data_IF_144768814666
#
_entry.id   IF_144768814666
#
_cell.length_a   1.000
_cell.length_b   1.000
_cell.length_c   1.000
_cell.angle_alpha   90.00
_cell.angle_beta   90.00
_cell.angle_gamma   90.00
#
_symmetry.space_group_name_H-M   'P 1'
#
loop_
_entity.id
_entity.type
_entity.pdbx_description
1 polymer ?
#
# COMPACT_ATOMS: atom_id res chain seq x y z
N UNK A 1 -2.43 20.94 2.72
CA UNK A 1 -1.77 19.44 3.29
C UNK A 1 -2.82 18.72 2.06
N UNK A 2 -2.45 17.60 2.35
CA UNK A 2 -3.37 16.64 1.64
C UNK A 2 -5.37 15.85 2.40
N UNK A 3 -5.15 16.73 3.55
CA UNK A 3 -6.15 16.48 4.01
C UNK A 3 -6.49 15.15 4.69
N UNK A 4 -5.87 14.37 4.76
CA UNK A 4 -5.89 13.00 5.40
C UNK A 4 -5.83 12.65 6.99
N UNK A 5 -6.22 12.08 7.79
CA UNK A 5 -6.40 12.33 8.92
C UNK A 5 -4.49 11.66 9.86
N UNK A 6 -3.97 12.41 10.84
CA UNK A 6 -2.99 11.79 11.30
C UNK A 6 -3.17 10.46 11.87
N UNK A 7 -3.87 10.15 11.85
CA UNK A 7 -4.56 7.98 13.13
C UNK A 7 -4.31 7.57 11.48
N UNK A 8 -5.13 8.31 10.65
CA UNK A 8 -4.87 7.02 9.44
C UNK A 8 -3.80 6.91 8.33
N UNK A 9 -2.51 8.10 8.17
CA UNK A 9 -1.40 7.83 8.20
C UNK A 9 -0.10 7.11 8.85
N UNK A 10 -0.80 7.37 10.88
CA UNK A 10 0.18 6.57 11.38
C UNK A 10 -0.26 5.13 11.66
N UNK A 11 -1.41 4.46 10.94
CA UNK A 11 -1.52 3.37 11.06
C UNK A 11 -2.05 2.53 9.56
N UNK A 12 -1.47 3.03 8.92
CA UNK A 12 -1.56 2.74 7.10
C UNK A 12 -0.32 2.88 6.86
N UNK A 13 0.41 3.93 6.69
CA UNK A 13 1.54 4.43 5.97
C UNK A 13 2.66 4.26 6.16
N UNK A 14 3.95 4.05 5.62
CA UNK A 14 5.20 3.39 6.21
C UNK A 14 5.96 4.41 4.88
N UNK A 15 6.91 5.27 5.49
CA UNK A 15 7.86 5.61 4.55
C UNK A 15 8.84 4.57 4.61
N UNK A 16 9.21 4.43 2.81
CA UNK A 16 10.25 3.69 2.29
C UNK A 16 11.25 4.13 1.62
N UNK A 17 12.25 3.81 1.14
CA UNK A 17 13.28 4.95 0.60
C UNK A 17 14.49 3.69 0.24
N UNK A 18 15.48 3.94 -1.04
CA UNK A 18 16.51 3.30 -1.45
C UNK A 18 16.10 1.74 -1.31
N UNK A 19 16.80 0.88 -1.02
CA UNK A 19 16.29 -0.65 -1.92
C UNK A 19 14.85 -1.07 -1.65
N UNK A 20 14.64 -0.51 0.03
CA UNK A 20 13.90 -1.08 1.01
C UNK A 20 12.12 -1.75 0.21
N UNK A 21 11.58 -0.34 -1.16
CA UNK A 21 10.79 -0.87 -1.88
C UNK A 21 10.77 -2.03 -2.00
N UNK A 22 11.58 -2.28 -3.00
CA UNK A 22 11.86 -3.58 -3.50
C UNK A 22 11.27 -4.98 -2.77
N UNK A 23 11.64 -5.34 -1.41
CA UNK A 23 11.19 -6.43 -0.72
C UNK A 23 9.93 -5.99 -0.60
N UNK A 24 8.98 -4.61 -0.36
CA UNK A 24 7.85 -4.71 -0.64
C UNK A 24 7.02 -4.94 -1.87
N UNK A 25 7.66 -4.12 -2.96
CA UNK A 25 7.06 -4.76 -4.05
C UNK A 25 7.15 -6.04 -4.91
N UNK A 26 8.03 -6.76 -4.46
CA UNK A 26 8.96 -8.23 -5.26
C UNK A 26 8.42 -9.26 -4.26
N UNK A 27 7.30 -9.16 -3.83
CA UNK A 27 6.75 -10.44 -3.23
C UNK A 27 6.41 -11.96 -4.37
N UNK A 28 5.94 -11.54 -5.04
CA UNK A 28 5.41 -12.28 -6.35
C UNK A 28 6.88 -13.61 -6.89
N UNK A 29 6.99 -14.84 -6.42
CA UNK A 29 7.38 -16.04 -6.82
C UNK A 29 7.58 -15.82 -8.55
N UNK A 30 6.57 -15.29 -9.41
CA UNK A 30 6.77 -15.10 -10.75
C UNK A 30 7.63 -13.41 -10.85
N UNK A 31 8.03 -12.93 -10.12
CA UNK A 31 9.12 -11.75 -10.25
C UNK A 31 10.41 -12.42 -11.03
N UNK A 32 10.78 -12.24 -11.96
CA UNK A 32 12.16 -12.45 -12.89
C UNK A 32 13.45 -12.25 -12.31
N UNK A 33 13.83 -13.75 -11.55
CA UNK A 33 15.07 -14.09 -11.05
C UNK A 33 16.13 -14.81 -11.41
N UNK A 34 17.59 -14.13 -11.32
CA UNK A 34 18.51 -15.05 -11.77
C UNK A 34 18.55 -16.32 -10.53
N UNK A 35 19.30 -17.57 -11.37
CA UNK A 35 19.41 -18.98 -10.23
C UNK A 35 20.08 -18.46 -8.94
N UNK A 36 20.81 -17.51 -8.47
CA UNK A 36 21.25 -16.81 -7.71
C UNK A 36 20.35 -16.41 -6.80
N UNK A 37 18.80 -16.27 -7.04
CA UNK A 37 17.35 -15.26 -6.58
C UNK A 37 17.93 -14.33 -6.51
N UNK A 38 18.98 -13.55 -7.12
CA UNK A 38 18.87 -11.71 -7.82
C UNK A 38 17.45 -11.62 -8.91
N UNK A 39 16.66 -10.64 -8.40
CA UNK A 39 15.71 -10.30 -9.07
C UNK A 39 17.05 -9.47 -10.47
N UNK A 40 15.76 -9.75 -11.76
CA UNK A 40 16.84 -9.77 -13.07
C UNK A 40 16.51 -7.93 -13.25
N UNK A 41 17.72 -7.53 -13.56
CA UNK A 41 18.53 -6.15 -13.88
C UNK A 41 17.53 -5.22 -14.48
N UNK A 42 16.90 -5.79 -16.00
CA UNK A 42 16.31 -5.02 -16.51
C UNK A 42 14.87 -4.65 -15.73
N UNK A 43 14.37 -5.71 -14.71
CA UNK A 43 13.16 -5.65 -14.14
C UNK A 43 13.57 -4.55 -12.65
N UNK A 44 14.71 -4.52 -12.16
CA UNK A 44 15.12 -3.39 -10.67
C UNK A 44 15.10 -2.42 -11.85
N UNK A 45 16.14 -2.05 -13.07
CA UNK A 45 15.84 -0.97 -14.23
C UNK A 45 14.15 -0.42 -13.86
N UNK A 46 13.26 -1.08 -14.23
CA UNK A 46 11.98 -0.17 -14.86
C UNK A 46 11.51 0.36 -13.24
N UNK A 47 11.80 -0.26 -11.90
CA UNK A 47 11.04 -0.11 -10.49
C UNK A 47 12.48 0.89 -9.85
N UNK A 48 13.32 1.26 -10.19
CA UNK A 48 14.83 2.19 -9.74
C UNK A 48 13.87 3.25 -9.52
N UNK A 49 12.85 4.48 -9.87
CA UNK A 49 12.18 5.12 -9.45
C UNK A 49 11.84 5.13 -7.73
N UNK A 50 11.41 3.90 -7.45
CA UNK A 50 11.22 3.51 -6.13
C UNK A 50 11.85 4.14 -5.02
N UNK A 51 13.54 4.02 -5.32
CA UNK A 51 14.37 4.37 -4.45
C UNK A 51 14.62 5.62 -4.24
N UNK A 52 14.13 6.50 -4.82
CA UNK A 52 13.51 8.01 -4.61
C UNK A 52 12.62 8.16 -3.39
N UNK A 53 12.07 7.00 -2.79
CA UNK A 53 11.53 7.31 -1.19
C UNK A 53 10.01 7.16 -2.05
N UNK A 54 8.89 7.29 -0.93
CA UNK A 54 7.50 7.14 -1.05
C UNK A 54 6.98 6.83 0.00
N UNK A 55 5.32 6.75 0.19
CA UNK A 55 4.66 5.55 0.96
C UNK A 55 4.37 4.83 0.51
N UNK A 56 4.12 3.60 1.12
CA UNK A 56 4.05 2.21 1.07
C UNK A 56 2.15 2.45 2.28
N UNK A 57 1.20 2.25 1.43
CA UNK A 57 0.19 2.12 2.29
C UNK A 57 -0.97 0.55 1.85
N UNK A 58 -0.84 -0.20 3.49
CA UNK A 58 -1.22 -1.00 2.94
C UNK A 58 -2.27 -1.14 4.40
N UNK A 59 -2.91 -2.24 4.35
CA UNK A 59 -4.21 -2.29 5.69
C UNK A 59 -4.17 -4.08 6.19
N UNK A 60 -5.44 -4.55 7.04
CA UNK A 60 -5.90 -5.89 7.15
C UNK A 60 -5.95 -6.22 5.91
N UNK A 61 -5.69 -7.83 6.02
CA UNK A 61 -6.26 -8.68 5.18
C UNK A 61 -7.56 -9.58 5.81
N UNK A 62 -8.56 -9.48 4.91
CA UNK A 62 -9.65 -10.49 5.21
C UNK A 62 -9.42 -11.62 4.61
N UNK A 63 -8.47 -12.21 4.25
CA UNK A 63 -8.30 -13.53 3.70
C UNK A 63 -6.92 -13.85 4.69
N UNK A 64 -6.67 -13.54 5.78
CA UNK A 64 -5.57 -13.85 6.43
C UNK A 64 -5.73 -13.25 7.99
N UNK A 65 -7.23 -13.62 8.16
CA UNK A 65 -7.77 -13.02 9.53
C UNK A 65 -7.75 -11.87 9.93
N UNK A 66 -7.71 -11.23 8.77
CA UNK A 66 -7.30 -9.68 9.64
C UNK A 66 -6.23 -8.68 9.63
N UNK A 67 -4.84 -9.75 9.72
CA UNK A 67 -3.61 -9.29 10.13
C UNK A 67 -3.23 -8.11 8.88
N UNK A 68 -2.21 -7.85 9.34
CA UNK A 68 -1.66 -6.83 8.40
C UNK A 68 -1.16 -7.46 7.33
N UNK A 69 -1.70 -6.58 6.32
CA UNK A 69 -1.61 -7.29 4.64
C UNK A 69 -0.48 -7.25 4.58
N UNK A 70 0.45 -8.38 3.83
CA UNK A 70 1.70 -8.15 3.02
C UNK A 70 1.47 -7.82 1.49
N UNK A 71 0.44 -7.58 1.14
CA UNK A 71 0.20 -6.31 -0.33
C UNK A 71 -0.03 -5.51 -0.05
N UNK A 72 0.04 -4.25 -0.56
CA UNK A 72 0.06 -2.71 -0.42
C UNK A 72 0.38 -1.88 -1.74
N UNK A 73 0.06 -1.06 -1.67
CA UNK A 73 0.64 -0.14 -2.75
C UNK A 73 1.63 1.07 -2.51
N UNK A 74 2.82 1.59 -3.30
CA UNK A 74 3.51 2.20 -2.98
C UNK A 74 3.01 3.63 -3.53
N UNK A 75 3.31 4.40 -3.38
CA UNK A 75 2.95 6.18 -3.94
C UNK A 75 4.57 6.84 -3.71
N UNK A 76 5.22 6.86 -5.17
CA UNK A 76 6.69 7.42 -5.11
C UNK A 76 6.27 8.87 -5.08
N UNK A 77 7.57 9.17 -4.38
CA UNK A 77 7.88 10.67 -4.53
C UNK A 77 8.28 10.82 -6.13
N UNK A 78 8.73 10.41 -6.72
CA UNK A 78 9.38 10.24 -8.12
C UNK A 78 8.44 9.43 -9.13
N UNK A 79 7.50 9.64 -8.76
CA UNK A 79 6.91 9.08 -9.87
C UNK A 79 6.98 9.13 -11.52
N UNK A 80 7.04 7.58 -11.97
CA UNK A 80 7.91 7.35 -13.30
C UNK A 80 6.40 7.69 -14.45
N UNK A 81 6.56 7.87 -15.44
CA UNK A 81 5.92 7.54 -16.74
C UNK A 81 5.12 6.16 -17.08
N UNK A 82 4.35 6.16 -17.55
CA UNK A 82 3.64 4.81 -18.10
C UNK A 82 4.16 4.48 -19.24
N UNK A 83 4.54 3.12 -19.82
CA UNK A 83 4.71 2.36 -20.86
C UNK A 83 3.36 2.03 -21.46
N UNK A 84 3.20 2.31 -22.83
CA UNK A 84 2.34 1.55 -23.82
C UNK A 84 3.23 0.33 -24.53
N UNK A 85 2.76 -0.59 -24.14
CA UNK A 85 3.23 -2.03 -24.48
C UNK A 85 2.79 -2.12 -26.18
N UNK A 86 2.00 -1.75 -26.92
CA UNK A 86 1.80 -1.71 -28.04
C UNK A 86 2.48 -0.95 -28.86
N UNK A 87 2.23 0.33 -28.13
CA UNK A 87 3.06 1.60 -29.23
C UNK A 87 4.85 1.38 -29.01
N UNK A 88 5.28 0.31 -27.68
CA UNK A 88 6.32 0.25 -27.65
C UNK A 88 7.20 1.95 -26.90
N UNK A 89 6.47 2.29 -26.54
CA UNK A 89 7.00 3.84 -25.98
C UNK A 89 6.29 4.56 -24.42
N UNK A 90 7.26 5.50 -24.06
CA UNK A 90 6.63 6.39 -23.02
C UNK A 90 5.10 6.40 -23.19
N UNK A 91 4.39 6.73 -22.01
CA UNK A 91 3.03 7.91 -22.16
C UNK A 91 3.21 9.03 -20.98
N UNK A 92 2.31 10.30 -21.82
CA UNK A 92 3.03 11.55 -20.65
C UNK A 92 1.71 11.16 -18.94
N UNK A 93 1.66 9.95 -19.26
CA UNK A 93 0.48 9.65 -17.88
C UNK A 93 1.47 8.58 -16.92
N UNK A 94 1.43 9.58 -15.81
CA UNK A 94 2.34 9.12 -14.28
C UNK A 94 2.01 7.85 -13.61
N UNK A 95 2.37 6.76 -13.51
CA UNK A 95 2.04 6.17 -12.20
C UNK A 95 2.30 6.47 -11.39
N UNK A 96 1.52 6.52 -10.86
CA UNK A 96 1.54 7.81 -9.25
C UNK A 96 1.26 6.54 -8.13
N UNK A 97 0.92 5.45 -8.33
CA UNK A 97 1.06 4.22 -7.67
C UNK A 97 1.30 3.25 -8.30
N UNK A 98 2.37 2.38 -7.40
CA UNK A 98 2.92 0.86 -8.34
C UNK A 98 2.08 0.08 -6.93
N UNK A 99 1.83 -0.89 -7.62
CA UNK A 99 0.93 -2.16 -6.77
C UNK A 99 2.15 -3.63 -7.31
N UNK A 100 2.62 -4.14 -6.15
CA UNK A 100 3.43 -5.62 -6.62
C UNK A 100 3.25 -6.11 -7.63
N UNK A 101 4.28 -5.98 -8.77
CA UNK A 101 3.88 -6.99 -9.82
C UNK A 101 4.18 -8.50 -9.89
N UNK A 102 2.78 -8.77 -10.76
CA UNK A 102 2.60 -10.57 -10.86
C UNK A 102 1.87 -10.84 -9.70
N UNK A 103 1.39 -9.74 -9.24
CA UNK A 103 0.34 -10.12 -7.93
C UNK A 103 -1.26 -9.82 -8.41
N UNK A 104 -1.99 -10.44 -8.33
CA UNK A 104 -3.53 -10.04 -8.05
C UNK A 104 -3.92 -8.61 -7.45
N UNK A 105 -4.46 -7.95 -7.66
CA UNK A 105 -4.78 -6.68 -7.20
C UNK A 105 -5.72 -7.28 -5.53
N UNK A 106 -5.13 -6.65 -4.78
CA UNK A 106 -6.35 -6.58 -3.54
C UNK A 106 -6.58 -5.11 -2.93
N UNK A 107 -7.84 -5.44 -2.43
CA UNK A 107 -9.10 -3.93 -1.54
C UNK A 107 -7.75 -3.81 -0.36
N UNK A 108 -7.24 -2.76 -0.01
CA UNK A 108 -7.18 -1.79 0.97
C UNK A 108 -8.42 -1.82 1.92
N UNK A 109 -8.19 -2.07 3.13
CA UNK A 109 -8.62 -2.16 4.42
C UNK A 109 -7.68 -1.56 5.31
N UNK A 110 -7.86 -0.89 5.71
CA UNK A 110 -7.75 0.49 6.01
C UNK A 110 -7.68 0.49 7.94
N UNK A 111 -6.60 0.17 8.70
CA UNK A 111 -6.74 0.10 10.09
C UNK A 111 -7.29 1.64 10.35
N UNK A 112 -7.89 1.78 11.53
CA UNK A 112 -9.22 2.91 11.67
C UNK A 112 -9.20 2.93 13.63
N UNK A 113 -8.32 3.90 14.16
CA UNK A 113 -8.55 4.33 15.37
C UNK A 113 -10.36 4.87 15.69
N UNK A 114 -10.36 4.40 16.95
CA UNK A 114 -11.73 4.26 17.75
C UNK A 114 -12.33 6.27 17.45
N UNK A 115 -11.30 7.28 17.43
CA UNK A 115 -11.90 8.42 16.93
C UNK A 115 -12.13 8.57 15.60
N UNK A 116 -11.42 8.24 14.73
CA UNK A 116 -12.38 7.88 12.99
C UNK A 116 -13.67 7.18 12.89
N UNK A 117 -13.75 6.26 13.65
CA UNK A 117 -14.96 5.51 13.81
C UNK A 117 -15.86 6.54 14.59
N UNK A 118 -15.80 7.20 15.51
CA UNK A 118 -16.44 8.04 16.08
C UNK A 118 -17.10 9.29 14.99
N UNK A 119 -16.03 9.81 13.97
CA UNK A 119 -16.35 10.34 13.16
C UNK A 119 -17.26 10.33 12.28
N UNK A 120 -16.88 8.70 11.60
CA UNK A 120 -17.93 8.73 10.68
C UNK A 120 -19.18 8.32 11.05
N UNK A 121 -19.30 7.51 12.00
CA UNK A 121 -20.75 7.91 13.18
C UNK A 121 -21.78 8.57 13.01
N UNK A 122 -21.01 9.98 13.26
CA UNK A 122 -21.54 11.04 13.77
C UNK A 122 -21.79 11.45 12.52
N UNK A 123 -21.06 11.50 11.64
CA UNK A 123 -21.36 12.13 10.30
C UNK A 123 -22.38 11.89 9.50
N UNK A 124 -22.61 10.39 9.26
CA UNK A 124 -23.80 9.58 8.46
C UNK A 124 -24.61 9.43 9.22
N UNK A 125 -24.71 9.45 11.12
CA UNK A 125 -25.77 8.80 11.64
C UNK A 125 -26.04 7.51 11.38
N UNK A 126 -24.84 6.96 11.89
CA UNK A 126 -25.29 5.02 11.89
C UNK A 126 -24.36 4.81 12.90
N UNK A 127 -25.22 3.88 14.06
CA UNK A 127 -25.02 3.75 15.43
C UNK A 127 -23.51 3.26 15.81
N UNK A 128 -22.48 3.33 16.53
CA UNK A 128 -21.16 2.76 16.85
C UNK A 128 -21.40 0.99 17.30
N UNK A 129 -20.63 0.17 16.71
CA UNK A 129 -20.86 -1.01 17.21
C UNK A 129 -20.52 -1.11 18.66
N UNK A 130 -20.86 -2.40 19.48
CA UNK A 130 -21.35 -2.21 20.83
C UNK A 130 -20.03 -3.16 21.15
N UNK A 131 -19.32 -3.84 20.36
CA UNK A 131 -17.99 -4.38 20.76
C UNK A 131 -17.10 -4.55 20.32
N UNK A 132 -16.35 -3.40 20.65
CA UNK A 132 -15.07 -2.40 20.04
C UNK A 132 -14.00 -2.38 21.10
N UNK A 133 -12.96 -3.40 20.65
CA UNK A 133 -11.75 -3.81 21.34
C UNK A 133 -10.75 -2.28 20.56
N UNK A 134 -10.00 -1.61 21.73
CA UNK A 134 -8.70 -0.93 21.11
C UNK A 134 -7.64 -1.52 21.32
N UNK A 135 -6.90 -1.81 20.37
CA UNK A 135 -5.41 -2.13 20.12
C UNK A 135 -4.47 -1.30 21.02
N UNK A 136 -3.33 -1.81 20.91
CA UNK A 136 -1.72 -1.62 21.32
C UNK A 136 -1.44 -0.59 20.21
N UNK A 137 -1.30 -0.75 18.97
CA UNK A 137 -1.19 0.15 18.21
C UNK A 137 -1.90 1.44 18.06
N UNK A 138 -3.12 1.53 18.96
CA UNK A 138 -4.26 2.66 18.71
C UNK A 138 -5.09 2.32 17.70
N UNK A 139 -5.08 1.23 16.99
CA UNK A 139 -6.34 0.85 15.84
C UNK A 139 -7.74 0.04 16.66
N UNK A 140 -8.92 0.73 16.27
CA UNK A 140 -10.20 -0.29 16.88
C UNK A 140 -10.54 -1.68 16.42
N UNK A 141 -10.69 -2.35 16.58
CA UNK A 141 -11.69 -3.79 15.81
C UNK A 141 -12.68 -3.63 16.71
N UNK A 142 -13.89 -3.83 15.74
CA UNK A 142 -14.86 -4.09 15.40
C UNK A 142 -15.99 -4.35 14.65
N UNK A 143 -16.77 -4.62 14.60
CA UNK A 143 -17.94 -5.23 13.08
C UNK A 143 -18.84 -3.79 13.08
N UNK A 144 -18.64 -3.08 11.97
CA UNK A 144 -19.94 -2.30 11.43
C UNK A 144 -19.98 -2.86 9.93
#
# INVERSE_FOLDING_TARGET
GSGIHPDLISLNYIHLEGDVPYSYLFISPDVPRKNAGRVREGFLKQYRHVEAGGWWVSGLDPQNNWEPMEWGRFKSAAPRFNYDKQKGQQTEKLVKYESPPKTPNRVTYHRMSLGLWQLVSQRYNVPMPDNIIACDDGHAIGFW
#
